data_IF_396909012716
#
_entry.id   IF_396909012716
#
_cell.length_a   1.000
_cell.length_b   1.000
_cell.length_c   1.000
_cell.angle_alpha   90.00
_cell.angle_beta   90.00
_cell.angle_gamma   90.00
#
_symmetry.space_group_name_H-M   'P 1'
#
loop_
_entity.id
_entity.type
_entity.pdbx_description
1 polymer ?
#
# COMPACT_ATOMS: atom_id res chain seq x y z
N UNK A 1 14.09 18.15 15.16
CA UNK A 1 12.83 16.68 15.27
C UNK A 1 11.78 17.62 14.27
N UNK A 2 11.65 17.22 13.17
CA UNK A 2 10.00 17.46 12.68
C UNK A 2 9.35 16.39 12.65
N UNK A 3 7.88 16.88 12.74
CA UNK A 3 6.82 16.31 13.45
C UNK A 3 6.22 16.28 12.17
N UNK A 4 5.89 14.37 11.12
CA UNK A 4 5.18 14.81 10.45
C UNK A 4 3.48 14.59 11.15
N UNK A 5 2.49 15.24 10.39
CA UNK A 5 1.15 15.43 10.66
C UNK A 5 0.38 14.70 10.00
N UNK A 6 -0.01 13.57 9.95
CA UNK A 6 -0.44 12.71 9.34
C UNK A 6 -2.23 12.27 9.86
N UNK A 7 -3.00 12.63 9.17
CA UNK A 7 -4.57 11.64 9.18
C UNK A 7 -4.47 10.41 8.73
N UNK A 8 -4.66 9.59 9.60
CA UNK A 8 -4.20 8.28 9.51
C UNK A 8 -5.97 7.55 9.99
N UNK A 9 -6.23 6.33 9.13
CA UNK A 9 -7.19 5.30 9.47
C UNK A 9 -6.49 3.97 9.47
N UNK A 10 -6.87 3.15 9.43
CA UNK A 10 -6.70 1.75 9.96
C UNK A 10 -7.51 1.11 8.78
N UNK A 11 -7.59 0.53 7.59
CA UNK A 11 -8.18 -0.59 6.53
C UNK A 11 -8.15 -1.82 7.09
N UNK A 12 -8.97 -2.86 7.47
CA UNK A 12 -9.39 -4.38 8.32
C UNK A 12 -8.82 -5.06 6.68
N UNK A 13 -7.69 -6.03 7.13
CA UNK A 13 -7.27 -6.75 6.15
C UNK A 13 -8.04 -7.97 6.08
N UNK A 14 -8.19 -8.72 4.77
CA UNK A 14 -9.20 -9.73 3.94
C UNK A 14 -8.43 -11.00 4.33
N UNK A 15 -9.19 -11.59 4.87
CA UNK A 15 -8.51 -13.39 5.04
C UNK A 15 -9.08 -14.20 3.65
N UNK A 16 -8.55 -15.46 3.28
CA UNK A 16 -8.74 -16.24 2.74
C UNK A 16 -10.21 -16.90 2.77
N UNK A 17 -10.92 -16.23 3.86
CA UNK A 17 -12.59 -16.73 4.36
C UNK A 17 -12.85 -15.81 3.72
N UNK A 18 -12.56 -14.07 4.21
CA UNK A 18 -13.27 -13.08 3.50
C UNK A 18 -14.50 -13.21 2.00
N UNK A 19 -15.26 -12.54 1.69
CA UNK A 19 -16.13 -12.87 0.84
C UNK A 19 -15.39 -12.54 -0.69
N UNK A 20 -14.78 -11.60 -0.35
CA UNK A 20 -14.10 -10.65 -1.56
C UNK A 20 -13.28 -11.74 -2.53
N UNK A 21 -12.59 -12.52 -1.46
CA UNK A 21 -11.74 -13.79 -1.73
C UNK A 21 -12.21 -14.59 -2.28
N UNK A 22 -13.36 -15.49 -1.33
CA UNK A 22 -14.20 -16.37 -1.87
C UNK A 22 -14.83 -16.43 -3.64
N UNK A 23 -15.66 -14.96 -3.82
CA UNK A 23 -16.15 -15.07 -5.06
C UNK A 23 -14.74 -14.94 -5.69
N UNK A 24 -13.70 -14.68 -6.24
CA UNK A 24 -12.87 -15.11 -6.97
C UNK A 24 -11.38 -15.80 -6.54
N UNK A 25 -12.13 -16.74 -5.65
CA UNK A 25 -11.61 -18.66 -5.82
C UNK A 25 -11.05 -19.30 -7.15
N UNK A 26 -11.96 -18.83 -8.28
CA UNK A 26 -12.14 -19.51 -9.55
C UNK A 26 -10.40 -18.87 -10.07
N UNK A 27 -10.17 -17.77 -9.76
CA UNK A 27 -8.67 -16.98 -10.41
C UNK A 27 -7.28 -18.15 -9.99
N UNK A 28 -7.69 -18.97 -8.71
CA UNK A 28 -6.78 -19.81 -8.30
C UNK A 28 -6.42 -20.93 -9.37
N UNK A 29 -7.48 -21.00 -10.21
CA UNK A 29 -7.22 -22.25 -11.05
C UNK A 29 -5.95 -22.33 -11.90
N UNK A 30 -5.40 -23.01 -11.73
CA UNK A 30 -3.85 -23.55 -12.51
C UNK A 30 -2.79 -23.14 -11.78
N UNK A 31 -2.79 -22.32 -10.59
CA UNK A 31 -1.84 -22.71 -9.49
C UNK A 31 -0.89 -20.74 -9.94
N UNK A 32 -1.55 -20.40 -10.85
CA UNK A 32 -0.33 -18.93 -10.61
C UNK A 32 -0.68 -17.90 -9.48
N UNK A 33 -2.15 -18.26 -8.95
CA UNK A 33 -2.17 -17.50 -8.04
C UNK A 33 -2.62 -18.24 -6.80
N UNK A 34 -1.73 -18.01 -4.95
CA UNK A 34 -2.23 -18.80 -4.70
C UNK A 34 -3.57 -17.93 -3.24
N UNK A 35 -4.27 -18.76 -2.87
CA UNK A 35 -5.20 -18.10 -1.84
C UNK A 35 -4.69 -16.85 -0.94
N UNK A 36 -3.91 -17.21 -0.58
CA UNK A 36 -2.95 -16.05 0.25
C UNK A 36 -2.12 -14.93 -1.02
N UNK A 37 -2.05 -14.52 -1.75
CA UNK A 37 -1.74 -14.05 -2.75
C UNK A 37 -3.17 -13.05 -3.02
N UNK A 38 -4.33 -13.60 -3.52
CA UNK A 38 -5.64 -12.84 -3.73
C UNK A 38 -5.42 -12.27 -2.48
N UNK A 39 -5.81 -13.04 -1.13
CA UNK A 39 -6.23 -12.45 0.02
C UNK A 39 -5.55 -11.25 0.24
N UNK A 40 -4.21 -11.12 0.13
CA UNK A 40 -3.25 -9.75 0.04
C UNK A 40 -3.27 -9.01 -1.21
N UNK A 41 -3.77 -9.26 -2.21
CA UNK A 41 -4.62 -8.33 -3.57
C UNK A 41 -6.02 -7.96 -3.08
N UNK A 42 -6.65 -8.59 -2.10
CA UNK A 42 -7.87 -7.87 -2.04
C UNK A 42 -7.82 -6.71 -0.90
N UNK A 43 -7.08 -7.19 0.41
CA UNK A 43 -6.80 -6.05 1.12
C UNK A 43 -6.14 -4.55 0.76
N UNK A 44 -5.53 -4.93 -0.07
CA UNK A 44 -4.55 -4.04 -1.18
C UNK A 44 -5.59 -3.02 -1.64
N UNK A 45 -6.71 -3.49 -2.42
CA UNK A 45 -7.71 -2.87 -3.32
C UNK A 45 -9.03 -2.45 -2.56
N UNK A 46 -8.85 -2.34 -0.96
CA UNK A 46 -9.68 -2.05 0.09
C UNK A 46 -8.88 -1.04 0.03
N UNK A 47 -7.99 -1.04 0.66
CA UNK A 47 -6.89 0.71 0.56
C UNK A 47 -7.07 1.39 -0.53
N UNK A 48 -7.05 0.81 -1.46
CA UNK A 48 -7.13 1.93 -2.70
C UNK A 48 -8.65 2.00 -2.95
N UNK A 49 -9.51 1.27 -2.67
CA UNK A 49 -10.97 2.28 -2.60
C UNK A 49 -11.34 3.25 -1.43
N UNK A 50 -10.76 3.39 -0.48
CA UNK A 50 -10.85 4.03 0.88
C UNK A 50 -9.75 5.17 0.24
N UNK A 51 -8.55 5.14 0.50
CA UNK A 51 -8.02 6.61 -0.71
C UNK A 51 -8.58 7.25 -1.83
N UNK A 52 -9.84 6.54 -2.51
CA UNK A 52 -10.24 7.20 -3.72
C UNK A 52 -11.76 7.61 -2.96
N UNK A 53 -12.09 7.22 -2.26
CA UNK A 53 -13.33 7.43 -1.31
C UNK A 53 -12.99 8.89 -0.41
N UNK A 54 -11.64 8.75 -0.27
CA UNK A 54 -11.36 9.98 0.99
C UNK A 54 -11.36 11.56 -0.24
N UNK A 55 -11.47 12.44 0.38
CA UNK A 55 -11.76 13.97 -0.08
C UNK A 55 -10.18 14.39 -0.63
N UNK A 56 -9.42 13.87 -0.64
CA UNK A 56 -8.06 14.31 -0.59
C UNK A 56 -7.35 14.01 -2.03
N UNK A 57 -8.30 14.46 -3.15
CA UNK A 57 -8.11 14.04 -4.60
C UNK A 57 -6.42 14.72 -5.02
N UNK A 58 -6.22 15.78 -4.35
CA UNK A 58 -4.44 16.31 -5.16
C UNK A 58 -3.89 16.31 -4.05
N UNK A 59 -3.57 15.00 -3.29
CA UNK A 59 -2.68 14.70 -2.29
C UNK A 59 -1.54 13.65 -2.33
N UNK A 60 -0.79 13.44 -2.13
CA UNK A 60 0.30 12.17 -1.74
C UNK A 60 -0.27 11.23 -0.65
N UNK A 61 -1.09 10.09 -0.85
CA UNK A 61 -1.28 9.42 0.21
C UNK A 61 -0.11 8.13 0.51
N UNK A 62 0.09 7.80 1.98
CA UNK A 62 1.08 7.29 2.01
C UNK A 62 0.67 6.07 2.72
N UNK A 63 0.95 4.50 2.21
CA UNK A 63 0.32 3.29 2.40
C UNK A 63 1.74 2.19 3.68
N UNK A 64 1.14 1.75 4.31
CA UNK A 64 2.13 0.43 4.92
C UNK A 64 1.76 -0.54 5.41
N UNK A 65 2.11 -1.57 5.56
CA UNK A 65 1.72 -2.45 6.42
C UNK A 65 1.94 -2.66 7.35
N UNK A 66 1.49 -3.37 8.71
CA UNK A 66 1.92 -3.22 10.23
C UNK A 66 3.50 -4.00 10.50
N UNK A 67 3.91 -4.73 9.74
CA UNK A 67 5.60 -4.44 9.81
C UNK A 67 6.24 -4.11 9.27
N UNK A 68 6.13 -3.07 8.81
CA UNK A 68 6.88 -1.58 8.48
C UNK A 68 7.56 -0.97 9.82
N UNK A 69 8.46 -1.15 10.10
CA UNK A 69 8.96 0.44 10.86
C UNK A 69 9.44 1.49 10.19
N UNK A 70 8.41 2.33 10.49
CA UNK A 70 8.97 3.64 10.26
C UNK A 70 10.19 3.92 10.76
N UNK A 71 10.98 4.36 10.14
CA UNK A 71 12.62 4.34 10.50
C UNK A 71 12.65 6.76 10.69
N UNK A 72 13.34 6.67 11.55
CA UNK A 72 13.64 8.32 11.67
C UNK A 72 13.76 9.32 10.92
N UNK A 73 14.39 8.34 10.25
CA UNK A 73 14.70 9.32 8.64
C UNK A 73 13.76 9.29 7.74
N UNK A 74 12.43 8.89 7.92
CA UNK A 74 11.20 8.69 6.90
C UNK A 74 11.00 10.19 5.76
N UNK A 75 11.19 10.66 7.17
CA UNK A 75 10.69 12.59 6.59
C UNK A 75 12.26 13.19 5.82
N UNK A 76 13.51 12.83 5.92
CA UNK A 76 14.70 13.04 4.75
C UNK A 76 14.40 12.55 3.80
N UNK A 77 14.09 10.72 3.81
CA UNK A 77 13.98 10.66 2.16
C UNK A 77 13.30 11.03 1.79
N UNK A 78 11.68 11.29 1.92
CA UNK A 78 11.09 11.60 1.36
C UNK A 78 11.40 13.39 0.66
N UNK A 79 11.86 14.02 1.55
CA UNK A 79 12.21 15.09 1.45
C UNK A 79 13.72 14.98 0.28
N UNK A 80 14.20 14.09 0.24
CA UNK A 80 15.25 14.11 -0.61
C UNK A 80 15.09 14.22 -2.49
N UNK A 81 13.92 13.39 -2.35
CA UNK A 81 13.34 13.39 -3.81
C UNK A 81 13.14 14.43 -4.50
N UNK A 82 13.64 14.52 -5.86
CA UNK A 82 13.55 15.81 -6.55
C UNK A 82 12.04 16.31 -6.57
N UNK A 83 12.41 17.45 -7.08
CA UNK A 83 10.71 17.94 -6.40
C UNK A 83 9.88 17.60 -7.80
N UNK A 84 10.57 17.60 -9.05
CA UNK A 84 9.69 17.00 -9.75
C UNK A 84 9.62 15.56 -10.22
N UNK A 85 9.77 15.01 -8.93
CA UNK A 85 9.41 13.43 -8.68
C UNK A 85 7.58 13.59 -8.16
N UNK A 86 7.52 14.23 -7.37
CA UNK A 86 6.05 14.50 -7.11
C UNK A 86 4.61 14.75 -8.16
N UNK A 87 5.72 15.41 -9.02
CA UNK A 87 4.49 15.65 -10.46
C UNK A 87 4.29 14.84 -11.36
N UNK A 88 5.28 13.66 -11.57
CA UNK A 88 5.58 12.97 -12.71
C UNK A 88 4.93 11.35 -12.56
N UNK A 89 5.23 10.78 -11.62
CA UNK A 89 4.50 9.65 -11.79
C UNK A 89 3.13 9.28 -10.35
N UNK A 90 2.47 8.70 -10.89
CA UNK A 90 0.98 8.01 -9.96
C UNK A 90 1.02 7.10 -8.76
N UNK A 91 2.52 6.49 -9.06
CA UNK A 91 2.82 5.44 -7.49
C UNK A 91 4.26 6.15 -7.71
N UNK A 92 4.53 5.82 -6.45
CA UNK A 92 5.96 5.98 -5.92
C UNK A 92 6.45 4.68 -4.81
N UNK A 93 6.60 3.66 -5.01
CA UNK A 93 6.95 2.40 -4.51
C UNK A 93 8.53 2.29 -3.68
N UNK A 94 8.47 2.29 -2.05
CA UNK A 94 9.29 2.73 -1.57
C UNK A 94 9.79 1.58 -0.64
N UNK A 95 9.77 0.37 -0.69
CA UNK A 95 10.29 -0.76 -0.43
C UNK A 95 11.08 -1.18 -1.69
N UNK A 96 12.20 -2.25 -1.05
CA UNK A 96 13.51 -3.31 -2.06
C UNK A 96 12.76 -4.33 -2.14
N UNK A 97 12.26 -4.60 -3.22
CA UNK A 97 11.92 -6.03 -3.60
C UNK A 97 13.50 -6.99 -3.82
N UNK A 98 14.34 -7.71 -2.84
CA UNK A 98 15.40 -8.16 -3.74
C UNK A 98 16.28 -8.12 -2.19
N UNK A 99 16.74 -9.79 -1.91
CA UNK A 99 18.07 -9.84 -1.08
C UNK A 99 18.99 -8.74 -1.71
N UNK A 100 19.56 -8.07 -1.08
CA UNK A 100 20.65 -6.70 -1.54
C UNK A 100 21.85 -7.94 -1.90
N UNK A 101 22.60 -7.55 -2.90
CA UNK A 101 23.31 -8.78 -3.02
C UNK A 101 24.35 -8.09 -2.22
#
# INVERSE_FOLDING_TARGET
MKTLHFDAFIVPAHTIHSPEVVSRNHLVRNGHITLVELACWASHMQIWSAIADSKSNDTWSLVFEDDIDLETFTSEVLESFPHDLWNKPDLIYLGSCGNIP
#
